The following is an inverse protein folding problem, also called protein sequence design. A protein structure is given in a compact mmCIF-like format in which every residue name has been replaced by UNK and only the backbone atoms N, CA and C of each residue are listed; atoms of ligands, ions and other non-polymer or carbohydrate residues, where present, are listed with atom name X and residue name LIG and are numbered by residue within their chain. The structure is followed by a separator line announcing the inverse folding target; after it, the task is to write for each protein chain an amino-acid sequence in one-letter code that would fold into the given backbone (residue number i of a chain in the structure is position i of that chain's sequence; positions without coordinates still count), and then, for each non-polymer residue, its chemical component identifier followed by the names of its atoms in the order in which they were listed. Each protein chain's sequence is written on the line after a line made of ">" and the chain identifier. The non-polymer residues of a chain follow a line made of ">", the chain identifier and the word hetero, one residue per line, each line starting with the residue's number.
data_IF_897196110794
#
_entry.id   IF_897196110794
#
_cell.length_a   1.000
_cell.length_b   1.000
_cell.length_c   1.000
_cell.angle_alpha   90.00
_cell.angle_beta   90.00
_cell.angle_gamma   90.00
#
_symmetry.space_group_name_H-M   'P 1'
#
loop_
_entity.id
_entity.type
_entity.pdbx_description
1 polymer ?
#
# COMPACT_ATOMS: atom_id res chain seq x y z
N UNK A 1 3.99 16.95 -17.83
CA UNK A 1 3.59 15.32 -16.63
C UNK A 1 4.29 13.81 -17.01
N UNK A 2 4.02 13.69 -18.09
CA UNK A 2 4.77 12.32 -18.46
C UNK A 2 5.84 11.89 -18.71
N UNK A 3 6.71 13.15 -18.94
CA UNK A 3 8.07 13.14 -18.66
C UNK A 3 8.76 12.93 -17.26
N UNK A 4 7.91 13.54 -15.85
CA UNK A 4 8.20 13.74 -14.74
C UNK A 4 7.56 12.13 -14.36
N UNK A 5 6.53 11.74 -14.69
CA UNK A 5 6.20 10.73 -13.76
C UNK A 5 7.12 9.34 -14.75
N UNK A 6 7.84 9.56 -15.95
CA UNK A 6 8.73 8.77 -16.42
C UNK A 6 10.15 8.40 -15.68
N UNK A 7 10.54 9.75 -15.20
CA UNK A 7 11.59 10.15 -14.47
C UNK A 7 11.88 9.41 -12.96
N UNK A 8 10.16 9.86 -12.26
CA UNK A 8 10.11 9.09 -11.36
C UNK A 8 10.19 7.61 -11.34
N UNK A 9 9.37 6.99 -12.38
CA UNK A 9 9.62 5.22 -12.38
C UNK A 9 11.24 5.11 -12.84
N UNK A 10 12.24 5.62 -13.69
CA UNK A 10 13.24 5.41 -13.49
C UNK A 10 13.81 5.49 -12.07
N UNK A 11 13.83 6.49 -11.01
CA UNK A 11 14.59 6.77 -9.89
C UNK A 11 14.44 5.21 -9.12
N UNK A 12 12.38 5.20 -9.30
CA UNK A 12 11.90 4.32 -7.95
C UNK A 12 13.01 2.36 -8.44
N UNK A 13 12.91 2.13 -9.95
CA UNK A 13 13.61 1.31 -10.63
C UNK A 13 14.95 1.02 -10.26
N UNK A 14 15.53 2.33 -10.17
CA UNK A 14 17.21 2.57 -9.53
C UNK A 14 17.07 1.89 -8.54
N UNK A 15 16.45 2.16 -7.76
CA UNK A 15 16.43 2.21 -5.99
C UNK A 15 16.09 0.60 -5.35
N UNK A 16 15.09 0.12 -6.10
CA UNK A 16 14.76 -1.15 -5.70
C UNK A 16 16.53 -2.20 -6.29
N UNK A 17 16.60 -1.89 -7.46
CA UNK A 17 17.55 -2.59 -7.71
C UNK A 17 19.12 -2.46 -7.09
N UNK A 18 19.54 -1.19 -6.15
CA UNK A 18 19.93 -1.03 -4.75
C UNK A 18 20.28 -2.32 -3.81
N UNK A 19 18.37 -2.43 -3.75
CA UNK A 19 18.09 -3.35 -2.27
C UNK A 19 18.54 -4.53 -2.91
N UNK A 20 18.23 -4.87 -4.25
CA UNK A 20 18.25 -6.29 -4.14
C UNK A 20 19.65 -6.77 -3.99
N UNK A 21 20.84 -5.80 -4.19
CA UNK A 21 22.22 -6.27 -4.13
C UNK A 21 22.63 -5.68 -2.81
N UNK A 22 22.02 -5.09 -1.72
CA UNK A 22 22.79 -4.81 -0.68
C UNK A 22 22.12 -5.62 0.40
N UNK A 23 22.82 -5.53 1.43
CA UNK A 23 22.99 -6.50 2.99
C UNK A 23 22.34 -5.05 3.86
N UNK A 24 20.79 -4.85 4.12
CA UNK A 24 20.25 -3.80 4.36
C UNK A 24 20.64 -3.97 6.32
N UNK A 25 21.09 -2.88 7.33
CA UNK A 25 21.56 -3.24 8.63
C UNK A 25 21.19 -2.46 9.25
N UNK A 26 20.18 -1.75 8.50
CA UNK A 26 19.73 -0.78 9.23
C UNK A 26 18.15 -1.65 9.57
N UNK A 27 18.10 -2.21 11.52
CA UNK A 27 17.20 -3.29 12.17
C UNK A 27 15.56 -2.59 12.18
N UNK A 28 15.66 -1.80 11.94
CA UNK A 28 13.83 -0.94 11.72
C UNK A 28 13.22 -0.84 10.07
N UNK A 29 14.22 -1.03 9.12
CA UNK A 29 13.98 -1.01 7.74
C UNK A 29 13.52 -2.36 7.58
N UNK A 30 12.50 -2.86 6.60
CA UNK A 30 11.76 -3.94 5.82
C UNK A 30 11.70 -3.41 4.55
N UNK A 31 11.53 -4.75 3.65
CA UNK A 31 10.99 -4.68 1.96
C UNK A 31 9.49 -5.24 2.04
N UNK A 32 8.28 -4.60 2.04
CA UNK A 32 6.96 -5.05 1.53
C UNK A 32 7.35 -5.95 0.85
N UNK A 33 6.27 -7.08 1.38
CA UNK A 33 5.97 -8.59 0.17
C UNK A 33 5.08 -8.34 -0.60
N UNK A 34 5.08 -8.83 -1.88
CA UNK A 34 4.26 -9.23 -3.07
C UNK A 34 3.29 -8.58 -2.58
N UNK A 35 1.83 -9.48 -1.43
CA UNK A 35 0.85 -9.64 -1.27
C UNK A 35 0.22 -8.01 -0.57
N UNK A 36 1.31 -8.05 0.31
CA UNK A 36 1.14 -6.16 0.89
C UNK A 36 1.26 -5.10 0.33
N UNK A 37 2.11 -5.38 -1.23
CA UNK A 37 2.23 -4.36 -2.16
C UNK A 37 0.89 -4.46 -2.88
N UNK A 38 0.46 -5.06 -3.12
CA UNK A 38 -1.02 -5.40 -4.03
C UNK A 38 -1.87 -5.00 -3.09
N UNK A 39 -2.28 -5.12 -1.42
CA UNK A 39 -3.46 -4.57 -0.93
C UNK A 39 -3.13 -2.73 -1.05
N UNK A 40 -1.84 -2.43 -0.86
CA UNK A 40 -1.51 -0.90 -0.67
C UNK A 40 -2.23 -0.58 -2.20
N UNK A 41 -2.01 -0.67 -3.10
CA UNK A 41 -2.14 -0.50 -4.66
C UNK A 41 -3.75 -0.30 -5.00
N UNK A 42 -4.52 -0.87 -3.99
CA UNK A 42 -6.30 -1.21 -4.32
C UNK A 42 -6.61 0.05 -4.06
N UNK A 43 -8.12 0.38 -3.83
CA UNK A 43 -8.55 1.56 -4.17
C UNK A 43 -8.91 2.03 -2.53
N UNK A 44 -8.95 1.13 -1.70
CA UNK A 44 -9.45 1.00 -0.28
C UNK A 44 -8.90 2.33 0.10
N UNK A 45 -7.54 2.92 -0.04
CA UNK A 45 -6.87 4.03 0.51
C UNK A 45 -8.07 5.37 0.33
N UNK A 46 -9.11 5.31 -0.65
CA UNK A 46 -9.53 6.55 -1.04
C UNK A 46 -11.34 6.33 -0.55
N UNK A 47 -11.14 5.04 0.09
CA UNK A 47 -12.62 4.99 0.67
C UNK A 47 -12.65 5.54 2.19
N UNK A 48 -13.39 6.00 2.85
CA UNK A 48 -13.83 6.51 3.67
C UNK A 48 -14.53 5.52 5.22
N UNK A 49 -14.50 4.70 5.57
CA UNK A 49 -15.06 3.95 6.57
C UNK A 49 -14.93 4.47 8.28
N UNK A 50 -15.61 5.53 8.32
CA UNK A 50 -15.46 5.86 9.46
C UNK A 50 -16.74 5.16 10.44
N UNK A 51 -15.83 4.90 11.87
CA UNK A 51 -17.34 4.15 12.83
C UNK A 51 -16.76 2.48 12.84
N UNK A 52 -17.19 1.81 13.31
CA UNK A 52 -16.85 0.39 13.35
C UNK A 52 -17.62 -1.10 12.46
N UNK A 53 -17.12 -1.73 12.09
CA UNK A 53 -17.89 -2.46 11.45
C UNK A 53 -19.48 -3.00 11.61
N UNK A 54 -20.62 -2.55 10.93
CA UNK A 54 -21.99 -3.11 11.03
C UNK A 54 -22.27 -1.20 11.79
N UNK A 55 -21.97 -0.50 12.15
CA UNK A 55 -22.24 0.87 12.90
C UNK A 55 -21.02 1.69 11.88
N UNK A 56 -21.10 1.79 10.52
CA UNK A 56 -20.34 2.52 9.87
C UNK A 56 -21.44 4.11 9.67
N UNK A 57 -20.65 5.63 9.48
CA UNK A 57 -21.13 7.05 9.31
C UNK A 57 -21.62 6.99 8.17
N UNK A 58 -20.88 6.26 7.03
CA UNK A 58 -21.37 6.21 5.92
C UNK A 58 -21.35 4.73 5.14
N UNK A 59 -22.57 4.85 3.92
CA UNK A 59 -23.07 3.73 3.11
C UNK A 59 -21.94 3.29 2.27
N UNK A 60 -22.03 1.64 2.04
CA UNK A 60 -21.12 1.03 0.92
C UNK A 60 -19.90 0.50 1.43
N UNK A 61 -19.55 -0.01 2.27
CA UNK A 61 -18.71 -0.18 3.54
C UNK A 61 -18.92 -2.19 3.92
N UNK A 62 -19.90 -2.72 3.02
CA UNK A 62 -19.85 -4.07 3.20
C UNK A 62 -18.75 -5.12 3.12
N UNK A 63 -17.82 -4.57 1.94
CA UNK A 63 -16.54 -4.97 1.99
C UNK A 63 -15.49 -5.10 2.71
N UNK A 64 -15.40 -3.27 3.25
CA UNK A 64 -14.47 -2.70 4.12
C UNK A 64 -14.53 -3.57 5.50
N UNK A 65 -16.25 -3.81 6.20
CA UNK A 65 -15.87 -4.54 7.13
C UNK A 65 -15.84 -5.99 7.46
N UNK A 66 -15.78 -6.63 6.15
CA UNK A 66 -15.56 -7.54 6.11
C UNK A 66 -13.98 -7.39 5.88
N UNK A 67 -13.59 -6.93 5.55
CA UNK A 67 -11.78 -7.26 5.33
C UNK A 67 -11.51 -6.58 6.76
N UNK A 68 -11.68 -5.64 7.89
CA UNK A 68 -12.07 -5.62 9.09
C UNK A 68 -12.09 -6.43 10.04
N UNK A 69 -13.05 -7.22 9.68
CA UNK A 69 -13.16 -8.42 10.53
C UNK A 69 -11.76 -9.93 10.17
N UNK A 70 -11.47 -9.58 9.84
CA UNK A 70 -10.60 -10.68 9.03
C UNK A 70 -9.18 -10.37 9.44
N UNK A 71 -8.68 -9.15 9.60
CA UNK A 71 -7.35 -8.75 10.32
C UNK A 71 -7.91 -8.42 12.30
#
# INVERSE_FOLDING_TARGET
>A
MARTVAGLRATVRHHSARFERAIPLIASENLLSPYAKEMLISDLHSRYAEGLPGERYYEGNEDVDTIERLT
#
